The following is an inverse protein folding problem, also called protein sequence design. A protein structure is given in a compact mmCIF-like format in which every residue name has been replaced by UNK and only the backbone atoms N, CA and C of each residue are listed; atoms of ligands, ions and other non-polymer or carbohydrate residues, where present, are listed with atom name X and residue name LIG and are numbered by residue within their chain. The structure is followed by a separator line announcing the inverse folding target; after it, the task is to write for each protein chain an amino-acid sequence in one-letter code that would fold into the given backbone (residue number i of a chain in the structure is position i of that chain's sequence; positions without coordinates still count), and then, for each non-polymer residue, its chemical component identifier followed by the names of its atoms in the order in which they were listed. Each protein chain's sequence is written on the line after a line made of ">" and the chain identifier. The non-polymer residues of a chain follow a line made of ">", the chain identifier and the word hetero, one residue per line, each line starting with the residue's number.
data_IF_590959637005
#
_entry.id   IF_590959637005
#
_cell.length_a   1.000
_cell.length_b   1.000
_cell.length_c   1.000
_cell.angle_alpha   90.00
_cell.angle_beta   90.00
_cell.angle_gamma   90.00
#
_symmetry.space_group_name_H-M   'P 1'
#
loop_
_entity.id
_entity.type
_entity.pdbx_description
1 polymer ?
#
# COMPACT_ATOMS: atom_id res chain seq x y z
N UNK A 1 -5.78 5.23 8.66
CA UNK A 1 -6.17 5.61 7.55
C UNK A 1 -7.43 4.88 6.79
N UNK A 2 -7.50 3.37 7.04
CA UNK A 2 -8.77 2.67 6.34
C UNK A 2 -10.69 3.74 6.64
N UNK A 3 -10.46 4.51 6.87
CA UNK A 3 -11.93 5.25 7.98
C UNK A 3 -11.60 6.55 6.70
N UNK A 4 -10.43 6.79 6.15
CA UNK A 4 -10.19 8.19 5.34
C UNK A 4 -10.44 8.06 3.52
N UNK A 5 -10.21 6.34 3.78
CA UNK A 5 -10.21 5.82 2.39
C UNK A 5 -12.11 5.75 2.55
N UNK A 6 -12.63 5.54 3.10
CA UNK A 6 -14.01 5.42 2.93
C UNK A 6 -14.59 6.68 2.72
N UNK A 7 -14.53 7.86 3.83
CA UNK A 7 -14.77 9.15 3.49
C UNK A 7 -14.18 10.10 2.52
N UNK A 8 -13.05 9.51 1.67
CA UNK A 8 -12.45 10.15 0.78
C UNK A 8 -11.94 10.02 -0.30
N UNK A 9 -12.59 8.80 -0.70
CA UNK A 9 -12.19 7.51 -2.03
C UNK A 9 -11.66 8.66 -3.17
N UNK A 10 -11.82 9.65 -3.91
CA UNK A 10 -11.09 10.77 -5.15
C UNK A 10 -10.62 11.55 -4.50
N UNK A 11 -10.19 11.59 -2.97
CA UNK A 11 -9.20 12.85 -2.73
C UNK A 11 -7.56 12.34 -3.39
N UNK A 12 -6.67 13.22 -3.26
CA UNK A 12 -5.39 13.69 -4.07
C UNK A 12 -4.48 12.68 -2.91
N UNK A 13 -5.06 12.52 -1.71
CA UNK A 13 -4.41 11.28 -0.90
C UNK A 13 -4.87 10.36 -0.43
N UNK A 14 -5.76 9.84 -1.35
CA UNK A 14 -6.55 8.48 -1.38
C UNK A 14 -4.93 7.41 -1.47
N UNK A 15 -4.05 7.65 -2.29
CA UNK A 15 -3.02 6.85 -2.75
C UNK A 15 -1.85 6.40 -1.47
N UNK A 16 -1.95 8.06 -1.05
CA UNK A 16 -0.78 7.88 0.30
C UNK A 16 -1.27 7.41 1.08
N UNK A 17 -2.84 7.54 1.60
CA UNK A 17 -3.01 6.58 2.67
C UNK A 17 -3.40 5.20 2.64
N UNK A 18 -4.00 4.48 1.16
CA UNK A 18 -3.49 3.19 1.25
C UNK A 18 -2.36 2.77 0.77
N UNK A 19 -1.16 3.41 0.63
CA UNK A 19 0.03 3.00 1.23
C UNK A 19 0.75 2.66 2.36
N UNK A 20 0.38 3.88 3.29
CA UNK A 20 0.28 3.79 4.62
C UNK A 20 -0.27 2.75 5.25
N UNK A 21 -1.80 2.09 5.17
CA UNK A 21 -2.29 0.99 5.17
C UNK A 21 -1.81 -0.24 4.53
N UNK A 22 -0.66 -0.53 4.01
CA UNK A 22 -0.25 -1.80 3.17
C UNK A 22 1.25 -1.35 4.35
N UNK A 23 1.37 -0.58 4.48
CA UNK A 23 2.84 -0.57 5.73
C UNK A 23 2.22 -0.86 7.05
N UNK A 24 1.26 -0.68 7.43
CA UNK A 24 0.81 -0.87 8.62
C UNK A 24 0.20 -2.32 8.99
N UNK A 25 0.13 -2.90 8.07
CA UNK A 25 0.11 -4.32 7.74
C UNK A 25 1.07 -5.04 8.17
N UNK A 26 2.01 -4.52 7.41
CA UNK A 26 3.73 -5.21 7.44
C UNK A 26 4.15 -5.07 8.35
N UNK A 27 4.19 -3.82 9.44
CA UNK A 27 4.39 -3.78 10.51
C UNK A 27 3.63 -4.27 11.88
N UNK A 28 2.72 -4.95 11.46
CA UNK A 28 1.63 -5.55 12.14
C UNK A 28 2.19 -7.23 11.87
N UNK A 29 3.17 -7.95 11.02
CA UNK A 29 3.29 -9.12 10.81
C UNK A 29 2.33 -9.86 9.69
N UNK A 30 1.62 -9.19 9.16
CA UNK A 30 0.54 -9.26 7.98
C UNK A 30 1.18 -9.20 6.95
N UNK A 31 2.29 -9.56 6.22
CA UNK A 31 2.77 -9.79 5.22
C UNK A 31 2.13 -10.09 3.98
N UNK A 32 0.60 -10.72 4.11
CA UNK A 32 -0.13 -11.16 3.18
C UNK A 32 -1.22 -10.10 3.18
N UNK A 33 -1.79 -9.62 3.87
CA UNK A 33 -2.62 -8.49 3.56
C UNK A 33 -1.51 -7.38 3.09
N UNK A 34 -0.73 -6.89 3.65
CA UNK A 34 0.32 -6.13 3.23
C UNK A 34 0.58 -5.89 1.61
N UNK A 35 0.91 -7.52 1.29
CA UNK A 35 1.62 -7.60 -0.06
C UNK A 35 -0.13 -7.27 -0.90
N UNK A 36 -0.94 -7.38 -0.32
CA UNK A 36 -2.17 -6.59 -1.12
C UNK A 36 -2.60 -5.58 -1.48
N UNK A 37 -2.38 -5.67 -0.32
CA UNK A 37 -3.13 -3.33 -0.36
C UNK A 37 -2.17 -2.44 -0.87
N UNK A 38 -0.54 -3.46 -0.69
CA UNK A 38 0.59 -2.87 -1.83
C UNK A 38 0.25 -2.73 -3.45
N UNK A 39 -0.37 -3.91 -3.52
CA UNK A 39 -0.98 -4.80 -5.06
C UNK A 39 -1.68 -3.52 -5.44
N UNK A 40 -2.56 -3.38 -4.89
CA UNK A 40 -3.72 -2.43 -5.13
C UNK A 40 -3.94 -1.19 -5.14
N UNK A 41 -2.36 -0.34 -4.21
CA UNK A 41 -1.98 0.61 -4.67
C UNK A 41 -0.82 0.63 -6.17
N UNK A 42 -0.54 -0.01 -6.63
CA UNK A 42 0.04 -0.32 -7.61
C UNK A 42 -0.94 -0.23 -9.00
N UNK A 43 -2.33 -1.06 -8.52
CA UNK A 43 -3.17 -1.41 -9.92
C UNK A 43 -3.80 0.26 -10.05
N UNK A 44 -4.27 0.80 -9.03
CA UNK A 44 -5.66 1.84 -8.50
C UNK A 44 -4.17 3.21 -8.84
N UNK A 45 -3.25 3.26 -8.23
CA UNK A 45 -2.43 4.56 -9.08
C UNK A 45 -1.18 4.13 -9.87
N UNK A 46 -1.46 3.41 -10.95
CA UNK A 46 -0.08 3.35 -11.93
C UNK A 46 0.50 4.85 -12.44
N UNK A 47 1.54 4.47 -12.64
CA UNK A 47 2.75 5.69 -13.01
C UNK A 47 2.64 6.63 -11.65
N UNK A 48 2.38 6.68 -10.58
CA UNK A 48 2.09 7.72 -9.52
C UNK A 48 3.84 7.10 -8.70
N UNK A 49 4.28 8.46 -8.19
CA UNK A 49 5.19 8.41 -6.77
C UNK A 49 5.09 7.15 -5.85
N UNK A 50 3.49 6.97 -5.73
CA UNK A 50 3.12 6.33 -4.53
C UNK A 50 3.16 5.01 -5.43
N UNK A 51 2.66 4.46 -6.43
CA UNK A 51 3.33 3.43 -6.56
C UNK A 51 4.50 2.67 -6.88
N UNK A 52 5.48 3.35 -7.15
CA UNK A 52 7.20 3.25 -7.24
C UNK A 52 6.92 2.90 -5.51
N UNK A 53 7.43 3.34 -4.66
CA UNK A 53 7.11 3.23 -3.50
C UNK A 53 6.44 2.37 -2.68
N UNK A 54 5.17 1.53 -3.39
CA UNK A 54 4.64 0.08 -3.22
C UNK A 54 5.21 -1.26 -3.87
N UNK A 55 5.83 -0.60 -4.48
CA UNK A 55 6.93 -1.70 -5.60
C UNK A 55 7.75 -1.73 -5.02
N UNK A 56 8.36 -0.95 -4.07
CA UNK A 56 9.71 -1.34 -3.65
C UNK A 56 9.54 -1.97 -2.19
N UNK A 57 8.44 -2.21 -1.53
CA UNK A 57 7.92 -2.37 0.08
C UNK A 57 7.56 -3.59 -0.60
N UNK A 58 6.73 -3.60 -2.13
CA UNK A 58 6.46 -5.53 -2.23
C UNK A 58 7.84 -6.26 -2.27
N UNK A 59 8.58 -5.43 -3.11
CA UNK A 59 9.99 -6.62 -3.37
C UNK A 59 10.44 -6.63 -1.96
N UNK A 60 10.71 -5.97 -1.27
CA UNK A 60 11.29 -5.84 0.52
C UNK A 60 10.60 -7.30 0.52
N UNK A 61 9.44 -7.30 1.12
CA UNK A 61 8.33 -8.35 0.98
C UNK A 61 9.07 -9.62 0.83
N UNK A 62 8.96 -10.02 0.17
CA UNK A 62 9.44 -11.23 -0.64
C UNK A 62 10.83 -11.57 -0.64
N UNK A 63 11.93 -10.67 0.15
CA UNK A 63 13.17 -10.76 0.46
C UNK A 63 13.26 -11.65 1.41
N UNK A 64 12.15 -10.78 2.76
CA UNK A 64 12.04 -10.79 3.97
C UNK A 64 11.42 -11.89 4.23
N UNK A 65 10.56 -13.00 3.53
CA UNK A 65 10.07 -14.38 3.55
C UNK A 65 10.93 -15.12 3.47
N UNK A 66 12.42 -15.03 2.78
CA UNK A 66 13.04 -16.04 2.13
C UNK A 66 14.07 -17.05 3.35
#
# INVERSE_FOLDING_TARGET
>A
FQGLLARFPDSRKAPDALLKVGYCQYELGDSRSAARTLNDVVSRYPDTPVARLAQGRLRALRLDGR
#
